data_IF_415155220301
#
_entry.id   IF_415155220301
#
_cell.length_a   1.000
_cell.length_b   1.000
_cell.length_c   1.000
_cell.angle_alpha   90.00
_cell.angle_beta   90.00
_cell.angle_gamma   90.00
#
_symmetry.space_group_name_H-M   'P 1'
#
loop_
_entity.id
_entity.type
_entity.pdbx_description
1 polymer ?
#
# COMPACT_ATOMS: atom_id res chain seq x y z
N UNK A 1 -61.64 34.15 -7.38
CA UNK A 1 -60.94 32.80 -7.76
C UNK A 1 -59.27 33.07 -7.97
N UNK A 2 -58.44 33.85 -7.18
CA UNK A 2 -57.45 32.59 -6.45
C UNK A 2 -56.17 32.35 -7.11
N UNK A 3 -55.26 32.89 -6.78
CA UNK A 3 -53.26 32.55 -6.76
C UNK A 3 -52.59 33.73 -7.83
N UNK A 4 -51.92 34.40 -6.75
CA UNK A 4 -50.58 34.47 -5.84
C UNK A 4 -49.37 34.25 -6.94
N UNK A 5 -48.11 34.25 -7.06
CA UNK A 5 -47.32 35.50 -5.56
C UNK A 5 -46.05 36.23 -6.35
N UNK A 6 -46.19 37.40 -6.75
CA UNK A 6 -45.23 38.04 -5.94
C UNK A 6 -43.73 37.49 -6.17
N UNK A 7 -43.24 39.06 -6.82
CA UNK A 7 -41.38 39.10 -6.98
C UNK A 7 -40.83 38.34 -5.87
N UNK A 8 -39.35 38.48 -6.44
CA UNK A 8 -38.11 38.48 -5.23
C UNK A 8 -37.19 38.92 -6.42
N UNK A 9 -36.44 40.01 -6.43
CA UNK A 9 -34.94 40.49 -7.63
C UNK A 9 -34.16 39.64 -6.78
N UNK A 10 -33.07 39.20 -7.30
CA UNK A 10 -31.77 39.36 -7.03
C UNK A 10 -30.73 39.12 -7.97
N UNK A 11 -30.35 39.96 -8.38
CA UNK A 11 -28.88 39.85 -9.80
C UNK A 11 -28.15 40.03 -8.50
N UNK A 12 -26.88 39.38 -8.68
CA UNK A 12 -25.58 39.79 -9.01
C UNK A 12 -24.58 38.73 -9.91
N UNK A 13 -23.85 39.51 -10.11
CA UNK A 13 -22.76 39.17 -11.47
C UNK A 13 -21.55 38.68 -10.98
N UNK A 14 -21.05 37.78 -11.56
CA UNK A 14 -19.64 36.93 -12.24
C UNK A 14 -18.67 37.39 -11.15
N UNK A 15 -17.39 36.65 -11.29
CA UNK A 15 -16.13 36.85 -11.14
C UNK A 15 -14.72 37.24 -10.20
N UNK A 16 -14.18 35.49 -9.87
CA UNK A 16 -12.67 35.68 -9.61
C UNK A 16 -12.27 36.38 -8.52
N UNK A 17 -11.24 36.18 -7.71
CA UNK A 17 -10.10 36.49 -7.58
C UNK A 17 -10.46 36.83 -5.74
N UNK A 18 -9.25 35.89 -5.51
CA UNK A 18 -8.27 35.25 -4.23
C UNK A 18 -7.60 36.96 -3.78
N UNK A 19 -8.12 37.88 -3.61
CA UNK A 19 -7.54 38.94 -3.35
C UNK A 19 -7.69 39.15 -1.31
N UNK A 20 -6.31 39.43 -1.08
CA UNK A 20 -6.79 39.57 0.23
C UNK A 20 -7.22 40.67 1.11
N UNK A 21 -8.19 40.84 1.48
CA UNK A 21 -8.20 42.11 1.95
C UNK A 21 -8.14 42.32 3.75
N UNK A 22 -7.09 42.82 4.56
CA UNK A 22 -7.09 44.49 4.50
C UNK A 22 -7.73 44.39 6.08
N UNK A 23 -6.98 45.08 7.11
CA UNK A 23 -7.37 44.78 8.42
C UNK A 23 -8.23 45.80 8.78
N UNK A 24 -8.91 46.84 7.85
CA UNK A 24 -10.10 47.15 7.96
C UNK A 24 -11.35 47.39 8.58
N UNK A 25 -12.09 46.10 8.29
CA UNK A 25 -13.66 45.67 8.35
C UNK A 25 -13.39 45.27 10.05
N UNK A 26 -12.34 45.69 10.44
CA UNK A 26 -12.72 44.85 12.09
C UNK A 26 -13.47 46.44 12.56
N UNK A 27 -13.47 47.80 12.36
CA UNK A 27 -13.51 48.68 13.03
C UNK A 27 -15.28 49.03 12.91
N UNK A 28 -15.97 48.30 12.35
CA UNK A 28 -17.50 48.79 12.02
C UNK A 28 -18.36 48.22 12.90
N UNK A 29 -17.61 46.52 13.29
CA UNK A 29 -18.26 45.54 14.11
C UNK A 29 -17.58 45.92 15.34
N UNK A 30 -17.21 46.74 15.84
CA UNK A 30 -16.73 46.76 16.89
C UNK A 30 -17.53 48.04 17.99
N UNK A 31 -18.12 49.03 17.05
CA UNK A 31 -18.84 49.86 17.30
C UNK A 31 -20.45 49.15 17.71
N UNK A 32 -20.58 48.19 16.86
CA UNK A 32 -21.70 47.64 17.54
C UNK A 32 -21.94 46.92 18.79
N UNK A 33 -20.72 46.97 19.70
CA UNK A 33 -20.82 45.71 20.77
C UNK A 33 -20.59 44.36 21.11
N UNK A 34 -20.78 43.89 19.84
CA UNK A 34 -20.84 42.54 19.24
C UNK A 34 -18.88 41.93 19.65
N UNK A 35 -18.39 41.39 20.65
CA UNK A 35 -17.77 40.92 20.71
C UNK A 35 -17.70 39.48 20.18
N UNK A 36 -17.17 39.27 18.86
CA UNK A 36 -16.57 37.82 18.55
C UNK A 36 -15.09 37.43 19.62
N UNK A 37 -16.17 36.32 20.25
CA UNK A 37 -15.16 35.42 21.38
C UNK A 37 -13.68 34.33 19.94
N UNK A 38 -12.84 35.12 20.52
CA UNK A 38 -11.42 34.33 19.74
C UNK A 38 -11.61 33.10 20.02
N UNK A 39 -12.15 32.30 19.05
CA UNK A 39 -12.23 30.77 18.99
C UNK A 39 -10.24 30.55 19.21
N UNK A 40 -10.14 29.99 20.27
CA UNK A 40 -9.02 29.55 19.94
C UNK A 40 -8.91 28.50 19.38
N UNK A 41 -8.13 28.36 17.74
CA UNK A 41 -8.03 27.15 16.84
C UNK A 41 -7.09 26.76 17.54
N UNK A 42 -7.48 25.19 18.54
CA UNK A 42 -6.64 24.18 18.87
C UNK A 42 -5.27 24.23 17.91
N UNK A 43 -4.08 24.27 18.42
CA UNK A 43 -2.91 24.66 17.97
C UNK A 43 -2.72 22.70 17.28
N UNK A 44 -2.58 22.85 15.79
CA UNK A 44 -2.13 21.95 15.79
C UNK A 44 -1.55 20.89 15.98
N UNK A 45 -1.60 19.34 16.43
CA UNK A 45 -0.55 18.34 17.13
C UNK A 45 0.87 18.86 16.49
N UNK A 46 2.04 18.90 16.69
CA UNK A 46 3.21 18.73 15.97
C UNK A 46 3.20 17.19 15.63
N UNK A 47 3.61 17.65 14.19
CA UNK A 47 3.53 16.80 12.84
C UNK A 47 4.33 15.51 13.28
N UNK A 48 3.75 14.41 13.89
CA UNK A 48 4.57 13.25 14.02
C UNK A 48 5.71 13.11 12.88
N UNK A 49 7.05 12.67 12.95
CA UNK A 49 7.67 12.54 11.51
C UNK A 49 7.24 11.31 11.04
N UNK A 50 6.55 11.00 9.81
CA UNK A 50 5.84 10.84 9.01
C UNK A 50 7.00 9.02 8.64
N UNK A 51 6.99 7.88 9.35
CA UNK A 51 7.85 6.85 9.43
C UNK A 51 7.85 6.62 8.10
N UNK A 52 9.16 5.50 7.37
CA UNK A 52 9.29 5.16 5.94
C UNK A 52 8.74 3.78 6.52
N UNK A 53 7.57 3.75 6.06
CA UNK A 53 6.51 2.44 6.00
C UNK A 53 7.12 1.89 4.85
N UNK A 54 7.34 0.33 5.46
CA UNK A 54 7.21 -0.75 4.55
C UNK A 54 5.89 -1.42 4.05
N UNK A 55 5.85 -1.71 3.11
CA UNK A 55 4.42 -2.78 2.91
C UNK A 55 3.79 -3.92 4.22
N UNK A 56 3.09 -4.40 4.08
CA UNK A 56 2.44 -5.49 4.87
C UNK A 56 2.72 -6.53 4.25
N UNK A 57 3.03 -6.81 3.69
CA UNK A 57 3.44 -7.93 2.63
C UNK A 57 5.02 -8.24 3.35
N UNK A 58 6.16 -7.66 3.35
CA UNK A 58 7.30 -7.20 3.96
C UNK A 58 7.31 -7.17 5.32
N UNK A 59 5.78 -6.61 6.04
CA UNK A 59 6.51 -6.85 7.49
C UNK A 59 5.72 -7.94 8.16
N UNK A 60 5.06 -9.15 7.11
CA UNK A 60 4.75 -10.25 7.60
C UNK A 60 5.73 -11.29 7.98
N UNK A 61 6.56 -10.94 6.79
CA UNK A 61 8.10 -11.77 6.85
C UNK A 61 9.28 -12.15 7.97
N UNK A 62 8.87 -10.67 8.12
CA UNK A 62 10.02 -10.74 9.30
C UNK A 62 9.74 -10.46 10.46
N UNK A 63 8.25 -10.93 11.12
CA UNK A 63 7.40 -11.42 11.96
C UNK A 63 8.22 -13.08 12.21
N UNK A 64 8.95 -13.12 13.62
CA UNK A 64 10.03 -14.26 13.34
C UNK A 64 8.98 -15.11 14.75
N UNK A 65 9.32 -16.22 14.68
CA UNK A 65 9.39 -16.72 16.73
C UNK A 65 10.02 -16.45 17.65
N UNK A 66 10.01 -16.30 18.14
CA UNK A 66 11.23 -15.62 19.87
C UNK A 66 11.41 -17.30 20.50
N UNK A 67 12.57 -17.71 19.78
CA UNK A 67 12.83 -19.58 20.07
C UNK A 67 13.67 -18.90 21.16
N UNK A 68 14.40 -18.08 21.44
CA UNK A 68 15.19 -18.17 23.06
C UNK A 68 14.11 -17.66 24.15
N UNK A 69 12.98 -16.60 23.87
CA UNK A 69 11.45 -16.64 25.23
C UNK A 69 10.65 -17.04 24.17
N UNK A 70 10.01 -18.23 23.90
CA UNK A 70 8.03 -18.25 23.32
C UNK A 70 7.27 -17.61 24.77
N UNK A 71 7.62 -17.63 25.31
CA UNK A 71 6.48 -17.05 26.33
C UNK A 71 6.46 -15.69 26.57
N UNK A 72 7.48 -14.98 25.73
CA UNK A 72 7.36 -13.35 25.65
C UNK A 72 6.24 -12.89 25.06
N UNK A 73 5.05 -13.33 25.35
CA UNK A 73 3.94 -12.20 24.67
C UNK A 73 3.78 -10.75 24.80
N UNK A 74 4.14 -10.35 25.86
CA UNK A 74 4.12 -9.04 26.11
C UNK A 74 5.34 -8.19 25.40
N UNK A 75 6.50 -8.70 24.96
CA UNK A 75 7.47 -8.10 24.41
C UNK A 75 7.44 -8.39 22.88
N UNK A 76 8.16 -7.57 22.28
CA UNK A 76 8.51 -7.61 20.38
C UNK A 76 10.08 -7.09 20.55
N UNK A 77 10.47 -7.69 20.07
CA UNK A 77 12.26 -7.73 20.08
C UNK A 77 12.38 -7.46 18.41
N UNK A 78 12.68 -6.14 18.07
CA UNK A 78 12.65 -5.36 16.61
C UNK A 78 14.71 -5.44 16.43
N UNK A 79 15.21 -5.96 15.61
CA UNK A 79 16.26 -6.10 14.82
C UNK A 79 16.44 -5.07 13.93
N UNK A 80 17.27 -3.95 13.78
CA UNK A 80 17.73 -3.05 12.71
C UNK A 80 18.41 -3.57 11.66
N UNK A 81 18.53 -3.32 10.81
CA UNK A 81 19.36 -3.50 9.00
C UNK A 81 20.27 -2.79 9.29
N UNK A 82 21.25 -3.37 8.98
CA UNK A 82 22.94 -3.09 9.35
C UNK A 82 22.44 -1.65 8.96
N UNK A 83 23.44 -0.71 9.57
CA UNK A 83 23.81 0.51 9.37
C UNK A 83 22.90 1.55 10.01
N UNK A 84 22.14 0.83 10.62
CA UNK A 84 20.60 1.64 10.99
C UNK A 84 20.90 2.74 12.44
N UNK A 85 21.05 3.81 12.15
CA UNK A 85 20.98 4.79 13.85
C UNK A 85 20.12 4.42 14.85
N UNK A 86 20.60 3.38 15.95
CA UNK A 86 19.86 3.24 16.80
C UNK A 86 18.71 4.22 17.28
N UNK A 87 19.52 5.22 17.87
CA UNK A 87 18.78 6.27 18.56
C UNK A 87 17.82 7.10 17.81
N UNK A 88 17.90 7.09 16.64
CA UNK A 88 16.75 7.67 15.42
C UNK A 88 15.67 6.42 15.42
N UNK A 89 15.90 5.07 14.83
CA UNK A 89 15.19 4.47 15.22
C UNK A 89 14.32 4.29 16.58
N UNK A 90 14.84 4.62 17.76
CA UNK A 90 14.23 4.86 18.98
C UNK A 90 13.02 5.89 19.18
N UNK A 91 14.05 6.89 18.83
CA UNK A 91 12.99 8.15 18.92
C UNK A 91 11.71 8.15 17.83
N UNK A 92 12.00 7.62 16.36
CA UNK A 92 10.87 7.26 15.85
C UNK A 92 10.01 6.85 16.16
N UNK A 93 9.94 5.34 16.66
CA UNK A 93 9.30 4.07 17.45
C UNK A 93 8.49 4.69 18.70
N UNK A 94 8.88 5.55 19.53
CA UNK A 94 8.27 6.11 20.39
C UNK A 94 7.27 7.38 20.15
N UNK A 95 7.71 8.35 18.61
CA UNK A 95 6.98 9.37 18.88
C UNK A 95 5.78 8.67 17.78
N UNK A 96 5.78 7.18 17.29
CA UNK A 96 4.77 6.36 17.04
C UNK A 96 3.78 5.89 18.04
N UNK A 97 4.27 6.08 19.39
CA UNK A 97 3.43 5.65 20.53
C UNK A 97 3.49 4.19 20.78
N UNK A 98 4.90 3.52 19.99
CA UNK A 98 5.61 2.21 20.77
C UNK A 98 6.12 2.68 22.02
N UNK A 99 6.33 1.44 22.96
CA UNK A 99 7.06 1.90 23.83
C UNK A 99 8.58 1.03 24.36
N UNK A 100 9.29 1.79 23.20
CA UNK A 100 10.52 0.85 22.45
C UNK A 100 12.15 1.76 23.70
N UNK A 101 12.92 0.52 23.58
CA UNK A 101 13.75 1.00 24.93
C UNK A 101 14.78 -0.17 23.92
N UNK A 102 16.46 0.59 24.10
CA UNK A 102 17.06 -0.43 23.52
C UNK A 102 17.39 -1.45 24.40
N UNK A 103 17.70 -2.52 23.73
CA UNK A 103 18.38 -3.88 24.50
C UNK A 103 19.24 -4.73 23.84
N UNK A 104 20.96 -4.30 24.47
CA UNK A 104 21.91 -4.86 23.84
C UNK A 104 22.14 -4.67 22.22
N UNK A 105 22.08 -3.38 21.73
CA UNK A 105 21.97 -3.31 20.22
C UNK A 105 20.53 -3.32 20.07
N UNK A 106 19.59 -4.25 20.19
CA UNK A 106 18.24 -4.05 19.62
C UNK A 106 17.10 -3.60 20.24
N UNK A 107 15.90 -3.26 19.56
CA UNK A 107 14.82 -2.60 19.87
C UNK A 107 13.80 -3.51 20.83
N UNK A 108 13.67 -3.45 22.11
CA UNK A 108 12.64 -4.08 22.74
C UNK A 108 11.76 -2.90 22.62
N UNK A 109 10.24 -3.69 22.42
CA UNK A 109 9.14 -2.86 22.28
C UNK A 109 7.79 -4.01 23.51
N UNK A 110 7.76 -2.67 24.40
CA UNK A 110 6.13 -3.48 25.70
C UNK A 110 4.84 -3.14 25.02
N UNK A 111 4.75 -4.17 24.71
CA UNK A 111 2.81 -4.31 24.41
C UNK A 111 2.27 -4.69 25.40
N UNK A 112 2.35 -4.62 27.09
CA UNK A 112 1.58 -4.97 27.38
C UNK A 112 0.03 -4.09 27.58
N UNK A 113 -0.92 -4.15 27.29
CA UNK A 113 -2.35 -3.85 27.20
C UNK A 113 -2.58 -3.36 26.25
N UNK A 114 -1.65 -3.93 24.89
CA UNK A 114 -2.08 -3.90 23.30
C UNK A 114 -2.50 -5.05 22.99
N UNK A 115 -2.88 -4.86 21.56
CA UNK A 115 -2.82 -6.25 20.59
C UNK A 115 -1.49 -6.66 20.08
N UNK A 116 -0.47 -7.42 20.67
CA UNK A 116 0.56 -7.50 20.40
C UNK A 116 0.71 -7.94 19.19
N UNK A 117 -0.04 -8.79 18.81
CA UNK A 117 -0.18 -9.10 17.46
C UNK A 117 -0.30 -8.12 16.02
N UNK A 118 -1.01 -6.90 16.49
CA UNK A 118 -1.11 -5.54 15.79
C UNK A 118 -0.09 -4.56 15.86
N UNK A 119 0.55 -5.37 16.90
CA UNK A 119 1.97 -4.25 17.39
C UNK A 119 2.98 -4.17 16.10
N UNK A 120 3.42 -6.08 16.43
CA UNK A 120 4.45 -6.56 15.77
C UNK A 120 4.32 -6.35 14.38
N UNK A 121 2.93 -6.25 13.70
CA UNK A 121 2.89 -6.37 12.35
C UNK A 121 3.10 -4.29 11.84
N UNK A 122 2.91 -3.49 12.55
CA UNK A 122 2.95 -1.97 12.93
C UNK A 122 4.11 -2.21 12.71
N UNK A 123 5.06 -2.70 13.74
CA UNK A 123 6.49 -2.54 13.88
C UNK A 123 7.47 -3.48 12.89
N UNK A 124 6.94 -4.03 12.23
CA UNK A 124 7.65 -5.28 10.84
C UNK A 124 7.25 -4.05 9.53
N UNK A 125 6.63 -3.01 10.01
CA UNK A 125 6.44 -1.75 8.61
C UNK A 125 7.35 -1.35 8.42
N UNK A 126 8.10 -0.74 9.69
CA UNK A 126 9.62 0.23 9.68
C UNK A 126 9.99 -0.27 8.31
N UNK A 127 10.77 0.75 7.50
CA UNK A 127 11.93 0.75 6.69
C UNK A 127 13.35 -0.12 7.47
N UNK A 128 13.68 0.51 8.68
CA UNK A 128 14.69 0.14 9.27
C UNK A 128 14.84 -1.04 9.99
N UNK A 129 13.23 -2.06 10.18
CA UNK A 129 13.55 -3.15 10.99
C UNK A 129 13.22 -3.87 9.92
N UNK A 130 14.43 -5.01 10.55
CA UNK A 130 14.87 -6.14 9.53
C UNK A 130 14.37 -7.12 9.99
N UNK A 131 13.56 -7.46 11.28
CA UNK A 131 13.10 -8.96 12.12
C UNK A 131 12.45 -8.04 12.80
N UNK A 132 11.07 -8.58 13.56
CA UNK A 132 10.35 -8.39 14.46
C UNK A 132 9.94 -10.06 15.19
N UNK A 133 10.91 -10.26 16.53
CA UNK A 133 10.81 -11.21 17.49
C UNK A 133 9.16 -11.45 18.19
N UNK A 134 8.93 -12.89 17.94
CA UNK A 134 7.46 -12.06 18.86
C UNK A 134 7.16 -13.78 19.37
N UNK A 135 6.21 -13.93 21.26
CA UNK A 135 6.18 -14.92 21.17
C UNK A 135 5.47 -15.96 20.94
N UNK A 136 5.57 -17.44 21.12
CA UNK A 136 4.30 -18.12 20.84
C UNK A 136 2.67 -18.05 20.37
N UNK A 137 2.30 -17.23 21.12
CA UNK A 137 1.03 -17.28 21.58
C UNK A 137 0.73 -16.05 20.35
N UNK A 138 1.34 -14.98 20.41
CA UNK A 138 1.58 -14.25 19.36
C UNK A 138 1.88 -14.09 17.54
N UNK A 139 2.97 -15.23 17.66
CA UNK A 139 3.41 -15.66 16.82
C UNK A 139 1.86 -16.43 16.12
N UNK A 140 1.68 -17.42 16.57
CA UNK A 140 0.87 -18.52 16.68
C UNK A 140 -0.99 -17.02 15.43
N UNK A 141 -1.21 -16.43 17.26
CA UNK A 141 -2.44 -15.26 16.70
C UNK A 141 -2.01 -14.66 14.97
N UNK A 142 -0.35 -14.58 14.69
CA UNK A 142 -0.53 -14.12 13.48
C UNK A 142 -0.72 -15.06 12.13
N UNK A 143 0.03 -15.93 12.40
CA UNK A 143 0.24 -17.09 11.07
C UNK A 143 -0.99 -18.37 11.30
N UNK A 144 -2.10 -18.26 12.51
CA UNK A 144 -3.02 -19.73 12.20
C UNK A 144 -4.19 -18.68 11.64
N UNK A 145 -5.11 -19.62 10.63
CA UNK A 145 -6.49 -19.31 10.36
C UNK A 145 -7.65 -18.69 10.81
N UNK A 146 -7.39 -18.63 12.32
CA UNK A 146 -8.31 -17.74 13.30
C UNK A 146 -7.51 -16.72 14.44
N UNK A 147 -6.65 -15.92 13.54
CA UNK A 147 -6.72 -14.69 13.98
C UNK A 147 -7.41 -13.74 14.05
N UNK A 148 -7.58 -12.52 15.09
CA UNK A 148 -8.22 -11.28 15.13
C UNK A 148 -7.04 -10.50 14.60
N UNK A 149 -6.25 -10.45 14.47
CA UNK A 149 -5.18 -9.19 14.41
C UNK A 149 -5.99 -8.16 13.11
N UNK A 150 -6.36 -7.07 13.33
CA UNK A 150 -6.67 -6.27 12.48
C UNK A 150 -5.44 -6.07 11.34
N UNK A 151 -4.39 -5.67 11.81
CA UNK A 151 -3.29 -5.53 10.34
C UNK A 151 -2.73 -6.60 9.82
N UNK A 152 -2.75 -7.59 9.85
CA UNK A 152 -2.53 -9.20 9.49
C UNK A 152 -3.36 -9.30 8.02
N UNK A 153 -3.55 -8.71 7.29
CA UNK A 153 -4.48 -8.61 5.65
C UNK A 153 -3.67 -10.20 5.45
N UNK A 154 -4.20 -11.03 5.54
CA UNK A 154 -3.86 -12.52 4.70
C UNK A 154 -4.66 -12.60 3.74
N UNK A 155 -5.57 -11.89 3.41
CA UNK A 155 -6.33 -12.10 1.72
C UNK A 155 -6.54 -11.12 1.13
N UNK A 156 -5.63 -10.83 0.17
CA UNK A 156 -5.53 -9.66 -0.74
C UNK A 156 -6.69 -9.86 -1.83
N UNK A 157 -7.71 -8.96 -2.16
CA UNK A 157 -8.33 -9.76 -3.51
C UNK A 157 -8.08 -8.21 -4.92
N UNK A 158 -8.24 -8.56 -5.91
CA UNK A 158 -8.49 -8.11 -7.48
C UNK A 158 -9.37 -7.93 -7.72
N UNK A 159 -10.54 -6.88 -7.63
CA UNK A 159 -11.61 -7.11 -8.66
C UNK A 159 -12.13 -6.32 -9.02
N UNK A 160 -13.10 -6.59 -10.26
CA UNK A 160 -13.24 -5.88 -11.56
C UNK A 160 -13.54 -5.79 -13.24
N UNK A 161 -13.06 -4.90 -13.43
CA UNK A 161 -12.95 -5.50 -15.21
C UNK A 161 -11.50 -4.96 -15.79
N UNK A 162 -10.73 -5.77 -16.94
CA UNK A 162 -10.03 -5.19 -17.65
C UNK A 162 -10.61 -5.37 -19.23
N UNK A 163 -10.11 -4.71 -19.94
CA UNK A 163 -10.69 -5.15 -21.13
C UNK A 163 -11.76 -6.00 -21.49
N UNK A 164 -12.85 -5.41 -21.21
CA UNK A 164 -14.81 -5.90 -20.65
C UNK A 164 -14.41 -7.29 -19.97
N UNK A 165 -13.62 -7.70 -19.54
CA UNK A 165 -13.66 -8.83 -19.41
C UNK A 165 -13.34 -9.00 -17.43
N UNK A 166 -14.34 -9.83 -16.48
CA UNK A 166 -13.79 -9.89 -14.93
C UNK A 166 -12.70 -9.95 -14.68
N UNK A 167 -12.53 -9.52 -13.71
CA UNK A 167 -11.32 -10.07 -12.97
C UNK A 167 -11.47 -10.39 -11.64
N UNK A 168 -11.43 -11.56 -10.87
CA UNK A 168 -11.63 -11.51 -9.94
C UNK A 168 -10.14 -12.73 -8.97
N UNK A 169 -9.32 -11.83 -8.41
CA UNK A 169 -8.38 -12.78 -7.83
C UNK A 169 -8.67 -12.48 -6.39
N UNK A 170 -7.91 -13.51 -5.67
CA UNK A 170 -7.58 -13.66 -4.60
C UNK A 170 -5.91 -14.01 -4.08
N UNK A 171 -5.22 -13.24 -3.45
CA UNK A 171 -3.93 -13.81 -3.09
C UNK A 171 -3.69 -13.67 -1.73
N UNK A 172 -4.07 -15.28 -1.26
CA UNK A 172 -3.42 -15.81 -0.10
C UNK A 172 -2.00 -15.47 0.35
N UNK A 173 -1.84 -14.52 1.16
CA UNK A 173 -0.07 -14.38 1.80
C UNK A 173 0.29 -14.98 2.97
N UNK A 174 -0.78 -16.11 2.86
CA UNK A 174 -0.01 -17.05 4.24
C UNK A 174 0.24 -18.53 3.66
N UNK A 175 -0.53 -18.20 2.22
CA UNK A 175 -0.28 -19.51 1.40
C UNK A 175 1.01 -19.66 0.27
N UNK A 176 0.92 -18.57 0.06
CA UNK A 176 1.63 -17.82 -0.82
C UNK A 176 0.95 -18.36 -2.02
N UNK A 177 -0.53 -17.98 -2.31
CA UNK A 177 -0.85 -18.32 -3.56
C UNK A 177 -1.90 -17.67 -4.47
N UNK A 178 -1.98 -16.98 -5.67
CA UNK A 178 -2.93 -16.30 -6.26
C UNK A 178 -4.06 -17.35 -6.58
N UNK A 179 -5.38 -16.92 -6.50
CA UNK A 179 -6.46 -17.51 -7.17
C UNK A 179 -7.72 -16.83 -7.75
N UNK A 180 -8.29 -17.62 -8.61
CA UNK A 180 -9.22 -17.09 -9.02
C UNK A 180 -9.83 -17.19 -11.02
N UNK A 181 -9.82 -16.00 -11.28
CA UNK A 181 -10.33 -15.60 -12.85
C UNK A 181 -9.71 -14.18 -13.38
N UNK A 182 -9.20 -14.45 -14.28
CA UNK A 182 -8.97 -13.01 -15.40
C UNK A 182 -9.27 -13.19 -16.57
N UNK A 183 -10.37 -12.88 -17.02
CA UNK A 183 -10.53 -12.64 -18.55
C UNK A 183 -11.33 -14.02 -18.66
N UNK A 184 -12.03 -14.41 -17.87
CA UNK A 184 -13.14 -15.71 -17.84
C UNK A 184 -12.01 -16.58 -18.04
N UNK A 185 -10.87 -16.93 -17.47
CA UNK A 185 -10.00 -18.07 -17.69
C UNK A 185 -9.44 -18.32 -16.01
N UNK A 186 -9.47 -19.79 -15.68
CA UNK A 186 -8.35 -20.01 -14.42
C UNK A 186 -7.39 -18.93 -13.85
N UNK A 187 -6.89 -18.78 -12.80
CA UNK A 187 -5.80 -18.18 -12.39
C UNK A 187 -5.34 -19.24 -11.04
N UNK A 188 -4.64 -20.47 -11.09
CA UNK A 188 -3.94 -20.95 -9.61
C UNK A 188 -2.46 -21.11 -10.16
N UNK A 189 -1.99 -20.21 -8.70
CA UNK A 189 -0.14 -19.97 -8.99
C UNK A 189 -0.06 -20.24 -7.47
N UNK A 190 0.86 -21.22 -7.50
CA UNK A 190 1.89 -21.11 -6.24
C UNK A 190 3.25 -20.44 -6.08
N UNK A 191 3.81 -19.10 -5.37
CA UNK A 191 4.75 -18.72 -5.03
C UNK A 191 5.44 -19.14 -4.28
N UNK A 192 6.76 -19.50 -4.12
CA UNK A 192 7.86 -20.71 -3.24
C UNK A 192 8.56 -18.94 -3.45
N UNK A 193 9.40 -18.43 -2.10
CA UNK A 193 10.32 -17.34 -1.88
C UNK A 193 11.44 -18.01 -1.64
N UNK A 194 11.44 -19.64 -0.91
CA UNK A 194 12.62 -20.18 -0.73
C UNK A 194 13.22 -20.57 -1.84
N UNK A 195 12.70 -21.15 -2.96
CA UNK A 195 13.03 -22.12 -3.84
C UNK A 195 13.25 -20.75 -4.74
N UNK A 196 12.54 -19.49 -4.72
CA UNK A 196 12.75 -18.23 -5.65
C UNK A 196 11.66 -18.50 -7.76
N UNK A 197 10.72 -19.40 -6.78
CA UNK A 197 9.96 -19.92 -8.07
C UNK A 197 8.41 -19.65 -7.71
N UNK A 198 7.73 -19.54 -9.14
CA UNK A 198 6.32 -19.42 -9.69
C UNK A 198 5.51 -20.13 -10.10
N UNK A 199 4.72 -21.54 -9.69
CA UNK A 199 4.30 -22.51 -10.80
C UNK A 199 2.70 -22.11 -10.72
N UNK A 200 2.14 -22.82 -11.55
CA UNK A 200 0.98 -23.09 -11.53
C UNK A 200 0.52 -22.97 -13.18
N UNK A 201 -0.79 -22.56 -13.11
CA UNK A 201 -1.52 -21.89 -14.36
C UNK A 201 -2.20 -20.61 -14.16
N UNK A 202 -1.87 -19.93 -15.52
CA UNK A 202 -2.84 -18.71 -15.96
C UNK A 202 -3.75 -18.96 -17.23
N UNK A 203 -4.95 -18.70 -17.34
CA UNK A 203 -5.36 -18.73 -18.85
C UNK A 203 -5.21 -19.70 -19.61
N UNK A 204 -5.23 -21.11 -18.67
CA UNK A 204 -5.25 -22.18 -19.11
C UNK A 204 -4.09 -22.58 -19.56
N UNK A 205 -2.89 -21.73 -19.22
CA UNK A 205 -1.62 -22.25 -19.58
C UNK A 205 -0.67 -22.24 -18.53
N UNK A 206 0.17 -23.39 -18.49
CA UNK A 206 1.38 -23.71 -17.42
C UNK A 206 2.21 -22.19 -17.27
N UNK A 207 2.58 -21.62 -15.92
CA UNK A 207 3.35 -20.50 -15.56
C UNK A 207 4.67 -21.85 -14.78
N UNK A 208 5.56 -21.09 -15.22
CA UNK A 208 7.41 -21.57 -14.53
C UNK A 208 7.96 -20.35 -14.57
N UNK A 209 8.14 -19.38 -13.69
CA UNK A 209 8.80 -18.43 -13.30
C UNK A 209 9.89 -18.49 -12.12
N UNK A 210 11.34 -17.91 -12.62
CA UNK A 210 12.24 -17.33 -11.63
C UNK A 210 11.97 -16.50 -10.78
N UNK A 211 12.24 -16.26 -9.86
CA UNK A 211 12.47 -14.63 -9.71
C UNK A 211 13.79 -13.89 -8.85
N UNK A 212 14.21 -13.26 -8.76
CA UNK A 212 15.46 -12.55 -8.04
C UNK A 212 14.33 -11.40 -7.00
N UNK A 213 14.54 -11.11 -5.99
CA UNK A 213 13.93 -10.02 -4.97
C UNK A 213 14.77 -9.61 -4.19
N UNK A 214 14.60 -8.38 -4.07
CA UNK A 214 15.24 -7.26 -3.04
C UNK A 214 14.18 -6.21 -2.45
N UNK A 215 14.46 -5.23 -1.58
CA UNK A 215 13.97 -3.93 -1.45
C UNK A 215 13.84 -2.91 -2.74
N UNK A 216 14.40 -3.38 -3.56
CA UNK A 216 14.74 -2.26 -4.60
C UNK A 216 14.33 -2.73 -5.89
N UNK A 217 14.12 -3.94 -6.24
CA UNK A 217 14.04 -4.41 -7.22
C UNK A 217 13.41 -5.77 -7.32
N UNK A 218 12.49 -6.29 -8.37
CA UNK A 218 11.98 -7.51 -8.29
C UNK A 218 12.67 -8.14 -9.86
N UNK A 219 13.07 -8.86 -9.99
CA UNK A 219 13.57 -10.00 -11.63
C UNK A 219 12.51 -10.92 -11.66
N UNK A 220 11.84 -10.63 -12.52
CA UNK A 220 10.92 -12.54 -13.51
C UNK A 220 11.49 -12.95 -13.91
N UNK A 221 11.86 -14.15 -14.44
CA UNK A 221 11.94 -14.82 -16.29
C UNK A 221 11.49 -16.35 -15.77
N UNK A 222 11.28 -16.61 -16.92
CA UNK A 222 11.30 -17.99 -17.31
C UNK A 222 10.01 -18.07 -18.48
N UNK A 223 8.79 -18.78 -18.15
CA UNK A 223 7.85 -19.09 -18.93
C UNK A 223 6.34 -18.94 -18.40
N UNK A 224 5.13 -18.43 -18.94
CA UNK A 224 4.25 -18.16 -18.66
C UNK A 224 3.09 -17.54 -20.13
N UNK A 225 1.82 -18.82 -20.13
CA UNK A 225 1.16 -18.48 -21.60
C UNK A 225 1.81 -19.44 -22.61
N UNK A 226 2.98 -19.81 -22.28
CA UNK A 226 3.92 -21.16 -23.40
C UNK A 226 4.49 -19.92 -24.06
N UNK A 227 4.84 -18.70 -23.60
CA UNK A 227 5.68 -17.72 -23.92
C UNK A 227 6.48 -17.46 -22.74
N UNK A 228 7.69 -16.92 -23.60
CA UNK A 228 8.75 -16.43 -22.25
C UNK A 228 8.39 -14.98 -21.53
N UNK A 229 8.91 -15.19 -20.44
CA UNK A 229 8.81 -13.52 -19.66
C UNK A 229 9.86 -12.91 -19.18
N UNK A 230 10.28 -12.31 -18.95
CA UNK A 230 11.51 -11.53 -18.48
C UNK A 230 10.92 -10.23 -17.97
N UNK A 231 10.96 -9.45 -16.97
CA UNK A 231 11.04 -8.09 -16.85
C UNK A 231 11.51 -7.68 -15.18
N UNK A 232 11.93 -6.71 -15.12
CA UNK A 232 12.13 -6.09 -14.05
C UNK A 232 11.46 -4.98 -13.61
N UNK A 233 10.50 -5.13 -12.05
CA UNK A 233 10.53 -3.85 -11.07
C UNK A 233 11.33 -3.37 -10.17
N UNK A 234 11.74 -1.96 -10.88
CA UNK A 234 12.43 -1.31 -10.10
C UNK A 234 11.91 0.13 -9.11
N UNK A 235 11.69 -0.12 -7.92
CA UNK A 235 10.57 0.87 -7.07
C UNK A 235 11.38 1.98 -6.82
N UNK A 236 12.52 1.71 -7.04
CA UNK A 236 12.93 2.91 -6.77
C UNK A 236 14.02 4.00 -8.11
N UNK A 237 13.41 3.65 -9.22
CA UNK A 237 13.52 4.64 -10.30
C UNK A 237 11.56 4.59 -10.82
N UNK A 238 10.89 3.38 -10.39
CA UNK A 238 9.73 3.77 -10.35
C UNK A 238 9.37 3.13 -11.88
N UNK A 239 9.95 1.81 -12.18
CA UNK A 239 9.73 1.05 -13.78
C UNK A 239 9.51 0.14 -13.54
N UNK A 240 8.96 -0.33 -14.61
CA UNK A 240 8.76 -2.23 -14.77
C UNK A 240 9.36 -1.75 -16.23
N UNK A 241 10.25 -3.09 -16.62
CA UNK A 241 10.79 -3.00 -18.28
C UNK A 241 11.04 -4.50 -18.17
N UNK A 242 10.82 -4.62 -19.46
CA UNK A 242 11.48 -6.38 -19.89
C UNK A 242 10.79 -6.39 -21.28
N UNK A 243 9.97 -7.85 -21.45
CA UNK A 243 9.13 -8.35 -22.00
C UNK A 243 8.24 -9.65 -21.77
N UNK A 244 6.84 -9.88 -21.90
CA UNK A 244 6.36 -10.76 -21.64
C UNK A 244 5.47 -11.52 -22.92
N UNK A 245 5.00 -12.52 -23.43
CA UNK A 245 4.72 -12.88 -24.77
C UNK A 245 5.08 -12.51 -25.84
N UNK A 246 6.81 -12.62 -25.73
CA UNK A 246 7.61 -12.19 -27.27
C UNK A 246 7.36 -10.72 -27.28
N UNK A 247 6.93 -9.97 -26.83
CA UNK A 247 6.49 -8.79 -26.31
C UNK A 247 6.84 -7.21 -25.47
N UNK A 248 7.61 -6.50 -26.12
CA UNK A 248 8.28 -5.36 -25.11
C UNK A 248 7.19 -4.69 -24.37
N UNK A 249 7.25 -4.47 -23.04
CA UNK A 249 6.81 -3.71 -22.22
C UNK A 249 7.56 -2.90 -21.33
N UNK A 250 7.24 -1.92 -21.39
CA UNK A 250 7.75 -0.88 -20.01
C UNK A 250 6.72 0.39 -19.16
N UNK A 251 6.47 0.19 -18.04
CA UNK A 251 5.53 0.93 -17.01
C UNK A 251 6.63 2.01 -16.42
N UNK A 252 6.13 3.51 -16.22
CA UNK A 252 6.92 3.98 -15.48
C UNK A 252 5.84 4.25 -14.61
N UNK A 253 6.18 4.54 -13.10
CA UNK A 253 5.51 5.06 -12.17
C UNK A 253 5.94 5.43 -11.37
N UNK A 254 5.53 6.68 -10.68
CA UNK A 254 5.85 7.03 -9.44
C UNK A 254 5.39 6.63 -8.27
N UNK A 255 5.56 6.06 -7.08
CA UNK A 255 5.53 5.77 -5.81
C UNK A 255 5.06 6.72 -4.66
N UNK A 256 5.78 7.81 -5.10
CA UNK A 256 5.72 9.02 -4.27
C UNK A 256 5.71 9.36 -3.05
N UNK A 257 6.74 7.75 -2.61
CA UNK A 257 7.02 7.89 -1.23
C UNK A 257 7.78 8.59 -0.89
N UNK A 258 6.63 9.12 0.86
CA UNK A 258 7.23 10.03 1.56
C UNK A 258 6.81 11.34 1.25
N UNK A 259 5.57 11.85 0.82
CA UNK A 259 4.90 12.80 0.22
C UNK A 259 3.49 12.36 0.85
N UNK A 260 3.06 12.95 1.87
CA UNK A 260 1.78 13.19 2.63
C UNK A 260 0.13 13.08 2.05
N UNK A 261 0.83 13.73 1.10
CA UNK A 261 -0.72 14.50 0.49
C UNK A 261 -0.53 13.85 -0.99
N UNK A 262 0.06 12.69 -1.68
CA UNK A 262 0.15 11.87 -2.98
C UNK A 262 -0.43 10.51 -2.67
N UNK A 263 -1.98 11.42 -2.83
CA UNK A 263 -3.19 9.75 -2.43
C UNK A 263 -2.88 8.76 -4.30
N UNK A 264 -2.55 9.43 -5.13
CA UNK A 264 -2.32 8.66 -6.30
C UNK A 264 -1.37 8.57 -7.24
N UNK A 265 -1.09 7.31 -7.96
CA UNK A 265 -0.15 6.88 -8.41
C UNK A 265 0.13 6.53 -9.67
N UNK A 266 0.60 7.53 -10.82
CA UNK A 266 -0.11 7.51 -12.33
C UNK A 266 1.00 6.59 -13.06
N UNK A 267 0.89 5.43 -13.28
CA UNK A 267 1.16 4.39 -14.13
C UNK A 267 1.28 4.42 -15.64
N UNK A 268 2.07 4.69 -16.07
CA UNK A 268 2.24 5.26 -18.21
C UNK A 268 3.35 4.77 -19.03
N UNK A 269 2.75 3.97 -19.75
CA UNK A 269 4.22 3.48 -20.90
C UNK A 269 3.45 2.50 -21.81
N UNK A 270 3.61 1.30 -22.03
CA UNK A 270 3.41 0.66 -22.98
C UNK A 270 3.40 -0.82 -22.84
N UNK A 271 2.86 -2.23 -23.14
CA UNK A 271 2.60 -3.25 -23.43
C UNK A 271 2.60 -3.57 -24.46
N UNK A 272 3.24 -4.46 -25.27
CA UNK A 272 3.02 -4.83 -26.72
C UNK A 272 3.15 -3.51 -28.00
N UNK A 273 3.57 -2.48 -27.55
CA UNK A 273 3.59 -1.19 -28.24
C UNK A 273 2.11 -0.55 -27.92
N UNK A 274 1.37 -1.15 -27.25
CA UNK A 274 0.35 -0.58 -26.76
C UNK A 274 0.59 0.41 -25.79
N UNK A 275 -0.45 1.50 -25.52
CA UNK A 275 -0.57 2.41 -24.43
C UNK A 275 -0.86 1.59 -23.28
N UNK A 276 0.06 2.44 -21.84
CA UNK A 276 -0.92 1.59 -20.89
C UNK A 276 -0.51 3.61 -20.00
N UNK A 277 -1.76 3.51 -19.12
CA UNK A 277 -2.12 4.88 -18.85
C UNK A 277 -3.26 4.53 -17.81
N UNK A 278 -2.59 4.53 -16.19
CA UNK A 278 -3.43 4.18 -14.99
C UNK A 278 -3.28 4.82 -14.39
N UNK A 279 -4.31 5.50 -12.96
CA UNK A 279 -4.11 5.52 -11.60
C UNK A 279 -4.80 5.16 -11.10
N UNK A 280 -3.63 4.88 -10.08
CA UNK A 280 -4.00 3.70 -8.69
C UNK A 280 -4.17 4.88 -7.39
N UNK A 281 -5.58 4.74 -7.30
CA UNK A 281 -5.75 5.76 -5.30
C UNK A 281 -5.67 4.42 -4.40
N UNK A 282 -4.46 5.12 -3.43
CA UNK A 282 -3.78 4.42 -2.43
C UNK A 282 -4.63 4.32 -1.21
N UNK A 283 -6.15 5.09 -1.61
CA UNK A 283 -7.62 5.20 -0.09
C UNK A 283 -7.96 4.45 -0.25
N UNK A 284 -8.63 4.84 -2.04
CA UNK A 284 -10.09 3.21 -2.08
C UNK A 284 -9.50 2.13 -2.85
N UNK A 285 -8.26 2.11 -2.67
CA UNK A 285 -7.13 0.83 -3.91
C UNK A 285 -7.84 0.53 -4.93
N UNK A 286 -8.54 1.74 -5.57
CA UNK A 286 -8.90 1.54 -7.05
C UNK A 286 -7.78 1.49 -7.98
N UNK A 287 -7.86 1.67 -9.15
CA UNK A 287 -6.43 1.42 -10.27
C UNK A 287 -8.20 1.55 -11.29
N UNK A 288 -8.19 2.79 -11.95
CA UNK A 288 -8.39 3.04 -13.54
C UNK A 288 -7.66 3.26 -14.20
N UNK A 289 -8.27 3.68 -15.70
CA UNK A 289 -7.59 3.93 -16.70
C UNK A 289 -7.65 3.06 -18.08
N UNK A 290 -6.48 2.66 -19.05
CA UNK A 290 -6.40 2.00 -19.74
C UNK A 290 -5.27 1.31 -19.89
N UNK A 291 -5.56 -0.23 -20.66
CA UNK A 291 -4.16 -0.81 -21.14
C UNK A 291 -4.53 -0.82 -23.02
N UNK A 292 -3.81 -1.24 -23.67
CA UNK A 292 -4.14 -1.41 -24.75
C UNK A 292 -5.06 -0.75 -25.30
N UNK A 293 -5.77 0.74 -24.93
CA UNK A 293 -6.99 1.36 -25.50
C UNK A 293 -8.31 0.30 -24.95
N UNK A 294 -8.25 -0.35 -23.90
CA UNK A 294 -9.24 -1.11 -23.49
C UNK A 294 -9.33 -0.37 -21.79
N UNK A 295 -10.41 -0.18 -21.14
CA UNK A 295 -10.89 0.29 -19.71
C UNK A 295 -10.02 -0.73 -18.70
N UNK A 296 -9.40 -0.63 -17.64
CA UNK A 296 -9.21 -0.99 -16.73
C UNK A 296 -9.74 -0.16 -15.60
N UNK A 297 -11.10 -0.89 -15.09
CA UNK A 297 -11.34 -0.67 -13.43
C UNK A 297 -11.18 -1.72 -12.45
N UNK A 298 -10.30 -1.56 -11.89
CA UNK A 298 -10.32 -2.88 -10.95
C UNK A 298 -9.95 -2.33 -9.27
N UNK A 299 -10.44 -3.03 -8.14
CA UNK A 299 -10.27 -2.44 -6.40
C UNK A 299 -9.51 -3.37 -6.02
N UNK A 300 -8.35 -2.82 -5.96
CA UNK A 300 -7.39 -3.54 -5.10
C UNK A 300 -7.48 -3.63 -3.55
N UNK A 301 -8.38 -4.74 -2.70
CA UNK A 301 -8.57 -4.61 -1.38
C UNK A 301 -7.21 -5.14 -0.79
N UNK A 302 -7.33 -4.99 0.33
CA UNK A 302 -6.03 -5.32 0.95
C UNK A 302 -4.62 -5.75 0.58
N UNK A 303 -4.82 -5.36 -1.37
CA UNK A 303 -3.67 -5.52 -1.98
C UNK A 303 -3.02 -4.29 -2.57
N UNK A 304 -2.19 -4.05 -2.94
CA UNK A 304 -1.54 -2.29 -3.82
C UNK A 304 -0.76 -2.54 -4.92
N UNK A 305 -0.39 -1.54 -5.53
CA UNK A 305 -0.22 -1.48 -6.84
C UNK A 305 1.54 -2.43 -6.78
N UNK A 306 2.05 -3.08 -5.55
CA UNK A 306 3.07 -3.53 -5.71
C UNK A 306 2.71 -5.31 -5.83
N UNK A 307 1.72 -5.72 -5.53
CA UNK A 307 0.92 -6.75 -5.16
C UNK A 307 0.53 -6.96 -7.30
N UNK A 308 0.11 -5.64 -7.42
CA UNK A 308 -0.44 -6.15 -9.00
C UNK A 308 1.26 -5.70 -10.30
N UNK A 309 2.31 -4.78 -9.84
CA UNK A 309 3.07 -4.92 -10.97
C UNK A 309 3.70 -5.98 -10.75
N UNK A 310 4.09 -7.02 -9.46
CA UNK A 310 4.95 -7.81 -9.35
C UNK A 310 4.49 -9.15 -10.31
N UNK A 311 2.84 -9.24 -9.95
CA UNK A 311 2.09 -10.08 -10.71
C UNK A 311 1.67 -9.97 -12.22
N UNK A 312 2.41 -8.85 -12.60
CA UNK A 312 1.66 -8.15 -13.67
C UNK A 312 1.87 -9.36 -15.28
N UNK A 313 2.57 -10.49 -15.16
CA UNK A 313 2.21 -11.54 -16.06
C UNK A 313 0.53 -12.05 -15.94
N UNK A 314 -0.21 -11.88 -15.28
CA UNK A 314 -1.47 -12.47 -14.93
C UNK A 314 -2.24 -11.66 -16.15
N UNK A 315 -1.20 -10.68 -15.95
CA UNK A 315 -3.05 -9.45 -16.54
C UNK A 315 -2.37 -8.85 -18.49
N UNK A 316 -1.19 -9.95 -18.61
CA UNK A 316 -0.59 -9.53 -19.77
C UNK A 316 -0.73 -11.11 -20.70
N UNK A 317 -1.15 -10.38 -22.60
CA UNK A 317 -1.19 -11.61 -22.99
C UNK A 317 -0.46 -11.13 -24.41
#
# INVERSE_FOLDING_TARGET
MKKTASLIVAAFFSASGLLSAAPDENKVLSEAGLSIQQIEVPRPAPAVPEAKYNQQNTALRKIKLNEANPGANNTLVAMLVRHTNLASALRELNSAGFKAKSLRGLIEVDVTGDDAADRAIGLAKYSFVGEVRVGKAVYDSIFTVRSKSTYAVKIGTIKGGMNHTPVELTFNKLEWTIKGAANYAPVDVKIDHEAKTVTGGVNHSPVSLKFDWSTEEITVDGAANYSPVKYTVNWKAGLLEGYANHSPLRLQFDMQEGTAEANTVTVTGYVNHAPVSLTYDKISGRLDGAMNLKPVGVTLVNCDLYDFLTYFFIFVK
#
